data_IF_569785981028
#
_entry.id   IF_569785981028
#
_cell.length_a   1.000
_cell.length_b   1.000
_cell.length_c   1.000
_cell.angle_alpha   90.00
_cell.angle_beta   90.00
_cell.angle_gamma   90.00
#
_symmetry.space_group_name_H-M   'P 1'
#
loop_
_entity.id
_entity.type
_entity.pdbx_description
1 polymer ?
#
# COMPACT_ATOMS: atom_id res chain seq x y z
N UNK A 1 -11.52 -17.14 43.36
CA UNK A 1 -10.46 -17.60 42.58
C UNK A 1 -10.47 -17.85 41.23
N UNK A 2 -11.50 -19.14 40.98
CA UNK A 2 -11.14 -19.47 39.56
C UNK A 2 -11.88 -18.66 38.25
N UNK A 3 -12.57 -17.34 38.56
CA UNK A 3 -12.37 -16.18 37.59
C UNK A 3 -11.04 -15.29 37.45
N UNK A 4 -10.29 -15.57 38.26
CA UNK A 4 -9.09 -14.58 38.10
C UNK A 4 -8.04 -15.44 37.37
N UNK A 5 -8.18 -16.36 37.17
CA UNK A 5 -7.33 -17.25 36.60
C UNK A 5 -7.98 -17.52 34.98
N UNK A 6 -9.04 -17.77 35.03
CA UNK A 6 -9.63 -17.44 33.73
C UNK A 6 -9.40 -16.25 32.63
N UNK A 7 -9.68 -14.92 33.59
CA UNK A 7 -9.26 -13.78 32.94
C UNK A 7 -7.63 -13.75 32.47
N UNK A 8 -6.95 -14.44 33.67
CA UNK A 8 -5.61 -14.04 33.07
C UNK A 8 -4.78 -14.81 32.29
N UNK A 9 -5.46 -16.01 32.37
CA UNK A 9 -5.38 -17.11 30.65
C UNK A 9 -5.99 -16.27 29.49
N UNK A 10 -7.00 -15.81 29.22
CA UNK A 10 -7.67 -15.07 27.87
C UNK A 10 -6.83 -13.86 27.74
N UNK A 11 -6.20 -13.06 28.50
CA UNK A 11 -5.57 -11.95 28.57
C UNK A 11 -4.19 -12.63 27.50
N UNK A 12 -4.02 -13.68 28.07
CA UNK A 12 -2.06 -14.55 27.80
C UNK A 12 -2.63 -14.31 26.33
N UNK A 13 -3.67 -15.36 25.87
CA UNK A 13 -4.02 -15.98 24.67
C UNK A 13 -4.02 -14.65 23.59
N UNK A 14 -4.85 -13.56 23.88
CA UNK A 14 -5.01 -11.89 23.39
C UNK A 14 -3.82 -11.78 22.82
N UNK A 15 -2.66 -11.39 23.64
CA UNK A 15 -0.99 -11.55 23.32
C UNK A 15 -0.28 -11.90 22.63
N UNK A 16 -1.07 -13.35 23.61
CA UNK A 16 0.17 -14.30 22.18
C UNK A 16 -0.28 -14.25 20.73
N UNK A 17 -1.76 -14.12 20.76
CA UNK A 17 -2.08 -14.07 19.17
C UNK A 17 -1.67 -12.48 18.68
N UNK A 18 -1.85 -11.78 19.14
CA UNK A 18 -1.15 -10.36 18.60
C UNK A 18 0.42 -10.50 18.13
N UNK A 19 0.99 -11.22 19.10
CA UNK A 19 2.39 -11.36 18.95
C UNK A 19 2.58 -11.97 17.70
N UNK A 20 1.84 -13.37 17.48
CA UNK A 20 1.72 -14.35 16.03
C UNK A 20 1.64 -13.95 15.31
N UNK A 21 0.32 -12.59 14.61
CA UNK A 21 -0.26 -12.21 14.44
C UNK A 21 0.78 -11.00 13.43
N UNK A 22 1.46 -10.55 14.67
CA UNK A 22 2.67 -9.61 14.03
C UNK A 22 4.27 -10.00 13.40
N UNK A 23 4.50 -11.40 14.27
CA UNK A 23 5.75 -12.28 13.84
C UNK A 23 4.81 -12.44 12.22
N UNK A 24 3.64 -13.38 11.75
CA UNK A 24 3.50 -13.69 10.71
C UNK A 24 3.31 -12.63 9.52
N UNK A 25 2.94 -11.67 9.72
CA UNK A 25 3.01 -10.29 8.87
C UNK A 25 4.72 -9.90 8.41
N UNK A 26 5.50 -9.82 9.80
CA UNK A 26 6.66 -9.28 9.77
C UNK A 26 7.36 -10.31 8.30
N UNK A 27 7.17 -12.00 8.57
CA UNK A 27 7.68 -13.20 7.91
C UNK A 27 7.19 -12.60 6.10
N UNK A 28 5.83 -12.76 6.06
CA UNK A 28 4.86 -12.19 4.74
C UNK A 28 5.99 -11.13 3.84
N UNK A 29 6.18 -9.97 4.65
CA UNK A 29 7.03 -9.17 4.38
C UNK A 29 8.06 -9.16 4.20
N UNK A 30 8.71 -10.26 4.13
CA UNK A 30 10.32 -10.34 4.02
C UNK A 30 10.34 -11.40 3.04
N UNK A 31 9.24 -12.03 3.35
CA UNK A 31 9.30 -12.85 1.33
C UNK A 31 9.14 -11.95 0.55
N UNK A 32 8.12 -11.32 0.48
CA UNK A 32 8.18 -10.26 -0.68
C UNK A 32 9.05 -9.28 -0.91
N UNK A 33 9.90 -8.85 -0.11
CA UNK A 33 10.58 -7.92 -0.23
C UNK A 33 12.19 -8.73 -0.99
N UNK A 34 12.25 -10.20 -0.93
CA UNK A 34 12.80 -10.87 -2.04
C UNK A 34 12.53 -11.62 -3.47
N UNK A 35 11.03 -10.83 -3.39
CA UNK A 35 10.56 -11.22 -5.08
C UNK A 35 11.07 -10.12 -6.10
N UNK A 36 11.31 -10.20 -7.33
CA UNK A 36 11.50 -9.70 -8.18
C UNK A 36 10.25 -9.40 -9.25
N UNK A 37 10.25 -8.14 -9.62
CA UNK A 37 9.48 -7.70 -10.50
C UNK A 37 9.52 -9.20 -11.99
N UNK A 38 9.02 -9.35 -12.75
CA UNK A 38 8.62 -10.08 -14.11
C UNK A 38 9.12 -9.50 -15.15
N UNK A 39 9.63 -9.62 -16.25
CA UNK A 39 9.99 -8.74 -17.33
C UNK A 39 8.90 -8.17 -17.60
N UNK A 40 7.65 -8.61 -17.85
CA UNK A 40 5.95 -7.82 -17.94
C UNK A 40 6.01 -6.93 -17.09
N UNK A 41 5.64 -7.43 -15.61
CA UNK A 41 5.46 -6.53 -14.62
C UNK A 41 6.33 -4.75 -14.90
N UNK A 42 7.68 -5.13 -15.03
CA UNK A 42 8.98 -4.67 -15.24
C UNK A 42 8.25 -3.50 -16.69
N UNK A 43 8.11 -3.86 -17.63
CA UNK A 43 7.88 -3.40 -18.55
C UNK A 43 6.12 -2.18 -18.33
N UNK A 44 5.17 -2.95 -17.78
CA UNK A 44 4.05 -2.48 -17.18
C UNK A 44 4.36 -0.74 -16.66
N UNK A 45 5.35 -0.99 -15.41
CA UNK A 45 5.72 0.50 -14.69
C UNK A 45 6.71 1.17 -15.34
N UNK A 46 7.93 0.82 -16.52
CA UNK A 46 8.92 1.75 -16.85
C UNK A 46 7.86 2.49 -18.23
N UNK A 47 6.95 1.95 -18.38
CA UNK A 47 5.70 2.78 -19.71
C UNK A 47 5.69 3.81 -19.03
N UNK A 48 5.16 3.84 -18.23
CA UNK A 48 4.69 5.30 -17.55
C UNK A 48 5.41 5.97 -16.04
N UNK A 49 6.63 4.79 -15.83
CA UNK A 49 7.33 5.56 -14.85
C UNK A 49 9.13 5.30 -14.99
N UNK A 50 9.31 6.06 -16.03
CA UNK A 50 10.34 5.44 -16.82
C UNK A 50 11.98 6.12 -16.20
N UNK A 51 11.64 6.99 -15.18
CA UNK A 51 12.76 6.82 -13.83
C UNK A 51 13.19 5.30 -13.24
N UNK A 52 12.28 4.01 -13.49
CA UNK A 52 12.50 3.16 -12.80
C UNK A 52 13.54 2.42 -13.53
N UNK A 53 13.74 2.77 -14.60
CA UNK A 53 14.95 1.72 -15.98
C UNK A 53 15.97 2.57 -15.86
N UNK A 54 16.37 3.56 -15.07
CA UNK A 54 17.31 4.55 -14.20
C UNK A 54 17.89 4.48 -13.25
N UNK A 55 17.26 3.50 -12.34
CA UNK A 55 18.37 3.44 -11.33
C UNK A 55 18.97 2.61 -11.05
N UNK A 56 19.89 2.62 -10.11
CA UNK A 56 21.15 1.56 -10.08
C UNK A 56 19.88 0.39 -9.51
N UNK A 57 20.84 -0.72 -9.79
CA UNK A 57 20.44 -2.09 -9.81
C UNK A 57 19.89 -2.20 -7.96
N UNK A 58 21.04 -1.67 -7.43
CA UNK A 58 20.49 -1.96 -5.66
C UNK A 58 19.59 -1.10 -5.53
N UNK A 59 19.08 0.04 -5.77
CA UNK A 59 17.61 0.79 -5.61
C UNK A 59 16.78 0.28 -6.59
N UNK A 60 17.20 0.10 -7.38
CA UNK A 60 15.87 -1.07 -8.31
C UNK A 60 15.67 -2.61 -7.30
N UNK A 61 16.34 -3.33 -7.15
CA UNK A 61 16.15 -4.27 -6.66
C UNK A 61 15.01 -3.98 -5.10
N UNK A 62 15.90 -3.36 -4.59
CA UNK A 62 14.69 -2.89 -3.34
C UNK A 62 13.27 -2.22 -3.37
N UNK A 63 13.50 -1.22 -4.41
CA UNK A 63 12.15 -0.55 -4.75
C UNK A 63 11.47 -1.97 -5.17
N UNK A 64 11.42 -2.94 -6.29
CA UNK A 64 10.66 -4.21 -6.48
C UNK A 64 10.15 -5.17 -5.24
N UNK A 65 11.19 -4.79 -4.02
CA UNK A 65 10.40 -5.68 -3.14
C UNK A 65 9.34 -5.11 -2.44
N UNK A 66 9.71 -3.88 -2.35
CA UNK A 66 8.96 -3.01 -1.61
C UNK A 66 7.33 -2.50 -2.73
N UNK A 67 7.76 -2.41 -3.64
CA UNK A 67 6.39 -2.55 -4.61
C UNK A 67 5.35 -4.08 -4.48
N UNK A 68 6.38 -5.22 -4.35
CA UNK A 68 5.46 -6.77 -3.75
C UNK A 68 4.75 -6.26 -2.73
N UNK A 69 5.55 -5.70 -1.22
CA UNK A 69 4.71 -5.20 -0.01
C UNK A 69 3.70 -4.38 -0.38
N UNK A 70 4.10 -3.31 -0.88
CA UNK A 70 2.68 -2.79 -0.98
C UNK A 70 1.03 -3.22 -1.91
N UNK A 71 1.88 -4.30 -2.71
CA UNK A 71 0.43 -4.16 -3.75
C UNK A 71 0.00 -5.54 -2.24
N UNK A 72 1.11 -6.54 -2.01
CA UNK A 72 0.29 -7.14 -1.11
C UNK A 72 -0.56 -6.87 -0.31
N UNK A 73 -0.53 -5.52 0.53
CA UNK A 73 -0.31 -4.79 2.16
C UNK A 73 -1.69 -3.86 1.47
N UNK A 74 -1.98 -3.59 0.31
CA UNK A 74 -2.98 -2.59 -0.19
C UNK A 74 -3.98 -2.72 -0.83
N UNK A 75 -5.17 -2.14 0.01
CA UNK A 75 -6.62 -2.56 -1.34
C UNK A 75 -6.50 -1.47 -2.25
N UNK A 76 -6.75 -1.63 -3.38
CA UNK A 76 -6.95 -1.29 -4.90
C UNK A 76 -8.35 -0.67 -5.06
N UNK A 77 -9.15 0.05 -4.64
CA UNK A 77 -10.19 0.33 -5.20
C UNK A 77 -10.45 1.08 -6.42
N UNK A 78 -11.93 0.53 -7.25
CA UNK A 78 -12.52 1.27 -8.53
C UNK A 78 -13.36 2.51 -7.94
N UNK A 79 -13.26 3.85 -8.50
CA UNK A 79 -14.71 4.52 -7.82
C UNK A 79 -14.74 5.41 -9.31
N UNK A 80 -15.96 6.21 -8.64
CA UNK A 80 -16.03 7.27 -9.70
C UNK A 80 -16.53 6.51 -11.11
N UNK A 81 -17.05 5.06 -11.04
CA UNK A 81 -17.22 4.80 -12.58
C UNK A 81 -16.52 4.12 -13.58
N UNK A 82 -15.16 3.86 -12.37
CA UNK A 82 -14.54 2.84 -13.01
C UNK A 82 -14.72 1.05 -13.27
N UNK A 83 -14.44 0.58 -13.73
CA UNK A 83 -14.83 -0.64 -13.79
C UNK A 83 -13.93 -1.72 -12.65
N UNK A 84 -12.78 -1.56 -13.34
CA UNK A 84 -11.83 -2.28 -12.48
C UNK A 84 -10.18 -1.58 -12.18
N UNK A 85 -9.81 -2.20 -11.33
CA UNK A 85 -8.12 -1.40 -11.23
C UNK A 85 -7.38 -2.18 -12.07
N UNK A 86 -6.69 -1.55 -12.90
CA UNK A 86 -5.83 -2.70 -13.59
C UNK A 86 -4.31 -3.03 -12.70
N UNK A 87 -3.66 -4.24 -13.42
CA UNK A 87 -2.64 -4.84 -12.60
C UNK A 87 -1.32 -3.47 -12.79
N UNK A 88 -1.70 -2.94 -14.52
CA UNK A 88 -0.68 -1.53 -14.52
C UNK A 88 -0.77 -0.41 -13.81
N UNK A 89 -1.99 -0.37 -13.27
CA UNK A 89 -2.24 0.86 -12.46
C UNK A 89 -1.65 0.53 -10.94
N UNK A 90 -1.68 -0.76 -10.69
CA UNK A 90 -1.41 -1.18 -9.45
C UNK A 90 -0.04 -1.05 -9.17
N UNK A 91 0.66 -1.48 -10.23
CA UNK A 91 2.51 -1.50 -9.92
C UNK A 91 2.99 0.22 -10.38
N UNK A 92 2.10 0.79 -11.31
CA UNK A 92 2.50 2.41 -11.62
C UNK A 92 2.50 2.80 -9.92
N UNK A 93 1.32 3.16 -9.28
CA UNK A 93 1.35 3.77 -7.99
C UNK A 93 2.05 2.93 -7.22
N UNK A 94 2.19 1.48 -7.07
CA UNK A 94 2.97 1.40 -6.01
C UNK A 94 4.46 1.61 -6.33
N UNK A 95 5.21 1.77 -7.67
CA UNK A 95 6.42 2.21 -7.90
C UNK A 95 6.70 3.64 -7.35
N UNK A 96 5.98 4.45 -7.66
CA UNK A 96 5.89 6.09 -7.06
C UNK A 96 5.72 6.21 -5.89
N UNK A 97 4.75 5.24 -5.06
CA UNK A 97 4.74 5.39 -3.61
C UNK A 97 6.34 5.12 -2.94
N UNK A 98 6.53 3.92 -3.52
CA UNK A 98 7.75 3.34 -3.02
C UNK A 98 9.04 3.56 -2.87
N UNK A 99 9.42 4.41 -4.19
CA UNK A 99 10.11 5.44 -4.19
C UNK A 99 11.03 6.29 -3.34
N UNK A 100 9.78 6.43 -2.37
CA UNK A 100 9.78 7.31 -1.84
C UNK A 100 10.37 6.71 -0.13
N UNK A 101 10.42 5.61 -0.28
CA UNK A 101 10.75 4.14 0.57
C UNK A 101 12.08 4.05 0.40
N UNK A 102 12.81 3.87 -0.63
CA UNK A 102 13.93 3.50 -0.92
C UNK A 102 14.78 4.52 -0.08
N UNK A 103 16.24 3.73 0.58
CA UNK A 103 17.07 4.17 1.47
C UNK A 103 16.62 4.80 2.64
N UNK A 104 15.01 4.71 3.53
CA UNK A 104 14.72 5.36 4.17
C UNK A 104 14.29 4.30 5.63
N UNK A 105 14.35 4.58 6.65
CA UNK A 105 13.54 3.95 7.85
C UNK A 105 11.80 4.62 7.54
N UNK A 106 11.55 3.49 7.60
CA UNK A 106 9.57 3.57 6.83
C UNK A 106 8.84 2.40 7.63
N UNK A 107 7.78 2.29 7.80
CA UNK A 107 6.56 1.59 8.01
C UNK A 107 6.05 0.91 7.06
N UNK A 108 6.00 0.60 5.97
CA UNK A 108 5.54 0.47 4.96
C UNK A 108 4.05 1.16 4.44
N UNK A 109 4.10 2.64 5.03
CA UNK A 109 2.60 3.16 4.65
C UNK A 109 1.42 2.29 5.85
N UNK A 110 2.15 2.18 7.40
CA UNK A 110 1.19 1.33 7.77
C UNK A 110 -0.33 1.67 7.99
N UNK A 111 -0.15 2.90 7.98
CA UNK A 111 -1.58 3.86 8.22
C UNK A 111 -2.51 4.02 7.05
N UNK A 112 -1.92 3.47 6.01
CA UNK A 112 -2.83 3.34 4.53
C UNK A 112 -3.09 2.15 4.30
N UNK A 113 -4.21 2.09 3.96
CA UNK A 113 -4.86 0.62 3.64
C UNK A 113 -5.71 0.54 2.47
N UNK A 114 -6.12 1.74 2.09
CA UNK A 114 -7.13 1.36 0.50
C UNK A 114 -6.56 2.94 -0.14
N UNK A 115 -6.20 2.61 -1.56
CA UNK A 115 -6.36 3.48 -2.66
C UNK A 115 -7.46 3.72 -3.36
N UNK A 116 -8.31 4.73 -3.31
CA UNK A 116 -9.23 4.92 -4.19
C UNK A 116 -8.76 5.44 -5.27
N UNK A 117 -9.32 4.97 -6.55
CA UNK A 117 -8.69 5.57 -8.47
C UNK A 117 -10.16 5.60 -8.63
N UNK A 118 -9.73 6.72 -9.42
CA UNK A 118 -10.86 7.61 -10.18
C UNK A 118 -10.54 8.22 -11.40
N UNK A 119 -11.57 7.97 -12.50
CA UNK A 119 -10.95 7.72 -13.97
C UNK A 119 -10.68 9.14 -14.71
N UNK A 120 -11.05 9.81 -13.62
CA UNK A 120 -11.04 11.82 -13.93
C UNK A 120 -10.71 12.64 -12.62
N UNK A 121 -10.22 13.48 -12.39
CA UNK A 121 -10.64 14.75 -11.59
C UNK A 121 -11.92 14.87 -10.41
N UNK A 122 -12.36 14.46 -9.76
CA UNK A 122 -13.35 14.45 -9.06
C UNK A 122 -13.96 15.58 -8.45
N UNK A 123 -15.06 16.13 -8.39
CA UNK A 123 -15.56 17.53 -8.10
C UNK A 123 -16.48 17.18 -6.59
N UNK A 124 -15.54 18.08 -5.81
CA UNK A 124 -16.25 18.32 -4.04
C UNK A 124 -17.11 19.30 -4.05
N UNK A 125 -18.22 19.28 -3.82
CA UNK A 125 -19.03 20.32 -3.25
C UNK A 125 -18.27 20.63 -1.80
N UNK A 126 -17.73 22.06 -1.48
CA UNK A 126 -17.46 22.42 -0.18
C UNK A 126 -19.01 22.67 0.66
N UNK A 127 -18.75 23.57 1.64
CA UNK A 127 -19.86 23.96 2.09
C UNK A 127 -20.37 25.16 2.05
N UNK A 128 -20.10 25.50 0.88
CA UNK A 128 -20.51 26.71 0.61
C UNK A 128 -21.20 26.78 -0.90
N UNK A 129 -20.91 25.42 -1.46
CA UNK A 129 -21.41 25.31 -2.79
C UNK A 129 -20.79 25.63 -4.07
N UNK A 130 -19.83 25.44 -4.09
CA UNK A 130 -18.66 25.91 -5.19
C UNK A 130 -17.71 24.13 -5.56
N UNK A 131 -17.64 24.36 -6.66
CA UNK A 131 -17.00 23.17 -6.81
C UNK A 131 -15.60 23.47 -7.53
N UNK A 132 -15.08 22.68 -6.27
CA UNK A 132 -13.40 22.08 -6.19
C UNK A 132 -13.11 21.07 -7.00
N UNK A 133 -12.30 21.24 -8.30
CA UNK A 133 -11.54 20.43 -8.73
C UNK A 133 -10.39 19.65 -8.33
N UNK A 134 -10.40 18.48 -7.17
CA UNK A 134 -9.46 17.79 -7.04
C UNK A 134 -8.98 16.66 -7.62
N UNK A 135 -7.47 16.45 -7.87
CA UNK A 135 -6.89 15.63 -8.54
C UNK A 135 -6.20 14.68 -7.39
N UNK A 136 -6.21 14.78 -6.18
CA UNK A 136 -5.96 13.66 -5.42
C UNK A 136 -6.41 14.23 -3.52
N UNK A 137 -6.51 13.40 -2.82
CA UNK A 137 -6.65 13.62 -1.61
C UNK A 137 -6.27 12.29 -0.26
N UNK A 138 -5.62 12.93 0.40
CA UNK A 138 -5.25 11.66 1.85
C UNK A 138 -5.98 12.01 3.20
N UNK A 139 -7.17 10.94 3.48
CA UNK A 139 -8.03 10.95 4.90
C UNK A 139 -7.15 10.39 5.82
N UNK A 140 -7.42 10.68 6.83
CA UNK A 140 -6.68 10.28 8.30
C UNK A 140 -7.48 8.82 8.33
N UNK A 141 -8.29 8.36 7.90
CA UNK A 141 -9.15 7.19 7.93
C UNK A 141 -7.85 6.29 7.17
N UNK A 142 -7.18 6.40 6.66
CA UNK A 142 -6.16 5.84 5.85
C UNK A 142 -6.43 5.11 4.48
N UNK A 143 -6.96 6.09 4.19
CA UNK A 143 -7.59 5.83 2.10
C UNK A 143 -6.80 7.05 1.71
N UNK A 144 -6.60 7.04 0.50
CA UNK A 144 -5.63 8.12 -0.56
C UNK A 144 -6.14 7.87 -1.74
N UNK A 145 -6.91 8.95 -2.33
CA UNK A 145 -7.45 8.95 -3.30
C UNK A 145 -6.11 9.62 -4.62
N UNK A 146 -6.81 9.36 -5.48
CA UNK A 146 -5.87 9.39 -7.22
C UNK A 146 -6.84 9.25 -8.28
#
# INVERSE_FOLDING_TARGET
MTGIYLIFTVAVLIIAGFIAQAAIMRARRRASMKRRLTQEQRQLVVRDFSIFARLPESIRDELEGLIHVFIDEKSFEACGGMEEVTEHMQYVIAAQACLLLVNRKHDFYRKLRSILIYPSAYKVKNEYGDDHVRLGESWSSGSVIL
#
